data_IF_819687025250
#
_entry.id   IF_819687025250
#
_cell.length_a   1.000
_cell.length_b   1.000
_cell.length_c   1.000
_cell.angle_alpha   90.00
_cell.angle_beta   90.00
_cell.angle_gamma   90.00
#
_symmetry.space_group_name_H-M   'P 1'
#
loop_
_entity.id
_entity.type
_entity.pdbx_description
1 polymer ?
#
# COMPACT_ATOMS: atom_id res chain seq x y z
N UNK A 1 27.61 22.04 -11.35
CA UNK A 1 26.10 22.45 -10.99
C UNK A 1 25.09 21.74 -10.81
N UNK A 2 24.70 20.75 -9.59
CA UNK A 2 23.98 19.89 -9.77
C UNK A 2 22.16 20.30 -9.93
N UNK A 3 21.42 20.19 -10.66
CA UNK A 3 19.83 20.34 -10.85
C UNK A 3 19.27 19.22 -10.01
N UNK A 4 18.24 19.48 -9.44
CA UNK A 4 16.99 18.61 -9.48
C UNK A 4 15.83 18.48 -9.69
N UNK A 5 14.88 17.63 -9.79
CA UNK A 5 13.97 17.81 -9.93
C UNK A 5 12.90 17.61 -8.62
N UNK A 6 11.78 18.36 -8.68
CA UNK A 6 10.90 18.18 -7.63
C UNK A 6 9.21 18.27 -7.70
N UNK A 7 8.40 17.26 -7.40
CA UNK A 7 7.44 17.33 -7.65
C UNK A 7 6.69 17.73 -6.40
N UNK A 8 5.77 19.36 -6.56
CA UNK A 8 5.24 20.16 -5.30
C UNK A 8 3.91 20.15 -5.32
N UNK A 9 3.22 19.99 -4.22
CA UNK A 9 1.67 20.14 -4.62
C UNK A 9 1.60 21.89 -4.79
N UNK A 10 0.84 21.68 -5.66
CA UNK A 10 0.48 22.95 -6.69
C UNK A 10 -1.07 23.24 -6.20
N UNK A 11 -1.78 21.80 -5.42
CA UNK A 11 -3.31 22.26 -5.23
C UNK A 11 -3.79 21.37 -4.34
N UNK A 12 -4.56 21.67 -3.13
CA UNK A 12 -4.88 20.54 -2.33
C UNK A 12 -6.11 19.99 -3.26
N UNK A 13 -5.87 18.75 -3.21
CA UNK A 13 -6.83 17.76 -3.71
C UNK A 13 -8.59 18.01 -3.90
N UNK A 14 -9.19 17.96 -4.79
CA UNK A 14 -10.41 17.70 -4.00
C UNK A 14 -11.07 16.36 -5.21
N UNK A 15 -12.06 15.49 -4.30
CA UNK A 15 -12.07 14.25 -4.47
C UNK A 15 -10.75 13.71 -5.17
N UNK A 16 -10.35 12.99 -5.96
CA UNK A 16 -9.41 11.99 -6.74
C UNK A 16 -8.47 12.52 -6.97
N UNK A 17 -7.20 12.68 -6.56
CA UNK A 17 -5.40 13.67 -7.16
C UNK A 17 -5.93 13.32 -8.41
N UNK A 18 -5.71 14.49 -9.40
CA UNK A 18 -5.37 14.99 -10.61
C UNK A 18 -3.90 15.21 -11.14
N UNK A 19 -3.58 15.16 -12.46
CA UNK A 19 -2.12 15.73 -12.59
C UNK A 19 -1.89 17.36 -12.33
N UNK A 20 -2.96 17.95 -12.46
CA UNK A 20 -3.15 19.27 -12.47
C UNK A 20 -2.98 19.88 -10.76
N UNK A 21 -2.69 18.90 -9.63
CA UNK A 21 -2.90 19.54 -8.87
C UNK A 21 -0.94 19.21 -8.39
N UNK A 22 -0.29 18.36 -9.21
CA UNK A 22 1.19 18.27 -9.01
C UNK A 22 1.40 19.35 -9.84
N UNK A 23 3.12 19.79 -9.58
CA UNK A 23 3.94 21.09 -10.31
C UNK A 23 5.14 19.97 -10.20
N UNK A 24 6.07 20.18 -11.41
CA UNK A 24 7.29 19.44 -11.15
C UNK A 24 8.13 20.65 -11.62
N UNK A 25 9.19 20.99 -10.48
CA UNK A 25 10.16 22.13 -10.46
C UNK A 25 11.32 21.68 -10.84
N UNK A 26 12.17 22.32 -11.24
CA UNK A 26 13.36 22.32 -11.43
C UNK A 26 13.95 23.13 -10.47
N UNK A 27 15.15 23.07 -9.64
CA UNK A 27 16.37 23.60 -9.13
C UNK A 27 17.65 23.40 -8.65
N UNK A 28 18.17 24.50 -9.02
CA UNK A 28 19.80 23.73 -8.65
C UNK A 28 19.92 23.83 -6.94
N UNK A 29 21.15 23.10 -6.88
CA UNK A 29 21.27 22.90 -5.25
C UNK A 29 22.32 23.77 -4.91
N UNK A 30 22.85 24.17 -3.65
CA UNK A 30 23.77 24.54 -3.11
C UNK A 30 24.92 23.93 -3.25
N UNK A 31 26.16 24.26 -3.17
CA UNK A 31 27.40 23.27 -2.83
C UNK A 31 27.09 22.68 -1.37
N UNK A 32 27.96 21.67 -1.37
CA UNK A 32 27.84 20.83 -0.05
C UNK A 32 28.90 21.62 0.72
N UNK A 33 28.39 21.97 2.81
CA UNK A 33 28.98 22.29 3.31
C UNK A 33 29.55 20.91 4.49
N UNK A 34 30.27 20.94 5.36
CA UNK A 34 31.03 20.16 6.23
C UNK A 34 29.50 19.31 7.04
N UNK A 35 29.46 17.87 6.64
CA UNK A 35 29.08 16.82 7.05
C UNK A 35 27.97 16.93 6.39
N UNK A 36 27.75 17.54 5.04
CA UNK A 36 26.50 17.35 4.29
C UNK A 36 26.87 16.10 3.43
N UNK A 37 25.41 15.76 2.39
CA UNK A 37 25.66 14.36 1.74
C UNK A 37 24.76 14.86 0.12
N UNK A 38 25.54 14.43 -0.52
CA UNK A 38 24.72 14.44 -1.80
C UNK A 38 23.67 13.18 -2.27
N UNK A 39 22.80 12.95 -2.13
CA UNK A 39 21.97 11.65 -2.88
C UNK A 39 21.46 12.22 -3.80
N UNK A 40 20.98 11.03 -4.79
CA UNK A 40 20.90 10.73 -6.01
C UNK A 40 19.62 9.45 -5.44
N UNK A 41 18.14 10.03 -5.82
CA UNK A 41 17.03 9.00 -5.89
C UNK A 41 17.24 7.94 -6.81
N UNK A 42 17.28 6.57 -7.01
CA UNK A 42 16.70 5.73 -7.36
C UNK A 42 15.62 5.19 -7.60
N UNK A 43 15.27 5.10 -6.54
CA UNK A 43 13.60 4.74 -6.48
C UNK A 43 12.67 5.85 -5.54
N UNK A 44 11.74 6.30 -5.58
CA UNK A 44 10.24 6.92 -4.50
C UNK A 44 9.33 6.30 -4.68
N UNK A 45 9.13 6.03 -3.66
CA UNK A 45 7.58 5.35 -2.84
C UNK A 45 6.13 6.08 -2.83
N UNK A 46 5.24 5.44 -3.84
CA UNK A 46 3.96 5.94 -3.31
C UNK A 46 3.15 5.93 -2.91
N UNK A 47 2.41 6.10 -1.94
CA UNK A 47 1.76 5.36 -0.51
C UNK A 47 0.56 5.86 -0.28
N UNK A 48 -0.61 5.20 0.21
CA UNK A 48 -2.12 5.41 0.40
C UNK A 48 -2.51 7.07 1.09
N UNK A 49 -1.76 6.59 2.82
CA UNK A 49 -1.17 7.96 3.65
C UNK A 49 -0.95 9.19 2.87
N UNK A 50 -0.13 9.16 1.66
CA UNK A 50 -0.05 10.70 1.22
C UNK A 50 -0.81 11.45 0.54
N UNK A 51 -2.10 10.38 0.60
CA UNK A 51 -3.66 11.27 0.41
C UNK A 51 -4.34 12.47 1.83
N UNK A 52 -3.63 11.46 2.41
CA UNK A 52 -4.14 11.78 3.83
C UNK A 52 -3.00 13.15 4.48
N UNK A 53 -1.80 12.86 4.81
CA UNK A 53 -0.51 14.15 4.67
C UNK A 53 -0.57 15.04 3.76
N UNK A 54 -0.90 15.14 2.35
CA UNK A 54 -1.57 15.89 1.60
C UNK A 54 -2.40 17.38 2.28
N UNK A 55 -2.82 17.04 3.35
CA UNK A 55 -4.21 17.73 3.81
C UNK A 55 -3.18 18.83 4.78
N UNK A 56 -1.71 18.46 5.38
CA UNK A 56 -1.04 18.98 6.55
C UNK A 56 -0.10 19.87 5.77
N UNK A 57 0.49 19.65 4.50
CA UNK A 57 1.15 20.42 3.37
C UNK A 57 0.40 21.63 3.01
N UNK A 58 1.58 22.62 3.21
CA UNK A 58 1.15 23.91 2.10
C UNK A 58 1.23 24.18 0.64
N UNK A 59 0.74 24.85 -0.21
CA UNK A 59 1.20 24.82 -2.01
C UNK A 59 2.27 25.26 -2.05
N UNK A 60 3.22 24.32 -2.56
CA UNK A 60 4.67 24.29 -2.50
C UNK A 60 5.25 23.74 -2.21
N UNK A 61 4.71 23.10 -1.02
CA UNK A 61 5.51 21.64 -0.07
C UNK A 61 5.99 20.51 -1.05
N UNK A 62 7.12 19.96 -0.73
CA UNK A 62 7.43 18.58 -0.76
C UNK A 62 6.73 18.02 -0.35
N UNK A 63 6.30 16.46 -1.84
CA UNK A 63 5.71 15.83 -1.27
C UNK A 63 6.57 14.49 0.02
N UNK A 64 6.30 14.20 0.61
CA UNK A 64 7.24 12.94 1.34
C UNK A 64 6.73 11.47 1.20
N UNK A 65 7.68 10.45 1.01
CA UNK A 65 7.58 9.34 1.21
C UNK A 65 8.12 8.10 2.24
N UNK A 66 7.70 7.00 2.69
CA UNK A 66 7.95 6.28 3.50
C UNK A 66 7.89 4.60 3.02
N UNK A 67 8.83 4.18 3.56
CA UNK A 67 8.66 2.29 3.50
C UNK A 67 7.67 2.01 4.82
N UNK A 68 6.78 1.45 4.43
CA UNK A 68 6.64 0.94 5.82
C UNK A 68 5.34 -0.32 5.96
N UNK A 69 5.45 -0.83 4.79
CA UNK A 69 4.32 -1.90 4.20
C UNK A 69 4.79 -3.08 4.74
N UNK A 70 5.68 -3.89 4.58
CA UNK A 70 5.85 -5.17 5.55
C UNK A 70 5.66 -4.88 7.15
N UNK A 71 6.35 -3.96 7.58
CA UNK A 71 6.36 -3.99 8.94
C UNK A 71 4.81 -3.32 9.62
N UNK A 72 4.04 -2.84 9.21
CA UNK A 72 2.85 -2.75 8.90
C UNK A 72 1.63 -3.97 9.11
N UNK A 73 2.34 -4.65 7.99
CA UNK A 73 1.55 -6.30 7.58
C UNK A 73 2.36 -7.37 9.06
N UNK A 74 3.28 -7.32 9.63
CA UNK A 74 4.34 -8.01 10.08
C UNK A 74 3.11 -7.93 11.75
N UNK A 75 3.69 -6.69 12.29
CA UNK A 75 2.78 -5.91 13.41
C UNK A 75 1.13 -6.30 13.53
N UNK A 76 1.13 -5.94 12.27
CA UNK A 76 -0.70 -5.60 12.34
C UNK A 76 -1.32 -7.26 12.28
N UNK A 77 -0.91 -8.15 11.90
CA UNK A 77 -0.81 -9.45 12.09
C UNK A 77 -0.73 -10.04 12.72
N UNK A 78 0.46 -10.11 13.34
CA UNK A 78 1.16 -10.83 14.60
C UNK A 78 0.71 -10.17 16.27
N UNK A 79 0.65 -8.95 16.11
CA UNK A 79 0.68 -8.50 17.42
C UNK A 79 -0.77 -7.60 18.03
N UNK A 80 -1.27 -7.09 16.64
CA UNK A 80 -2.42 -6.49 16.97
C UNK A 80 -3.58 -7.73 17.07
N UNK A 81 -3.84 -8.05 15.82
CA UNK A 81 -4.54 -9.46 15.26
C UNK A 81 -4.45 -10.73 16.18
N UNK A 82 -2.60 -11.05 17.16
CA UNK A 82 -1.96 -11.91 17.31
C UNK A 82 -2.79 -13.46 17.21
N UNK A 83 -2.86 -13.82 15.44
CA UNK A 83 -2.93 -14.73 14.76
C UNK A 83 -2.33 -16.08 15.21
N UNK A 84 -3.04 -17.11 15.41
CA UNK A 84 -2.59 -18.57 15.84
C UNK A 84 -2.46 -19.41 14.74
N UNK A 85 -2.22 -20.45 14.45
CA UNK A 85 -2.38 -21.16 13.23
C UNK A 85 -3.55 -22.23 13.80
N UNK A 86 -4.62 -22.90 12.42
CA UNK A 86 -5.70 -22.96 12.58
C UNK A 86 -6.82 -22.28 12.50
N UNK A 87 -6.85 -21.00 12.19
CA UNK A 87 -7.53 -19.85 11.91
C UNK A 87 -7.58 -19.17 10.71
N UNK A 88 -9.11 -18.81 10.71
CA UNK A 88 -8.82 -18.05 9.26
C UNK A 88 -8.84 -16.98 9.46
N UNK A 89 -8.22 -15.87 8.27
CA UNK A 89 -7.62 -14.73 7.94
C UNK A 89 -8.35 -14.02 6.69
N UNK A 90 -9.36 -12.92 7.21
CA UNK A 90 -9.63 -12.36 6.11
C UNK A 90 -8.50 -11.26 5.64
N UNK A 91 -8.47 -10.95 4.25
CA UNK A 91 -7.16 -9.80 3.76
C UNK A 91 -8.38 -9.20 2.88
N UNK A 92 -8.14 -7.67 2.80
CA UNK A 92 -8.64 -6.80 2.01
C UNK A 92 -7.69 -6.41 0.99
N UNK A 93 -7.93 -5.63 -0.36
CA UNK A 93 -6.85 -5.24 -0.93
C UNK A 93 -5.54 -5.77 -0.97
N UNK A 94 -5.96 -7.34 -1.07
CA UNK A 94 -4.66 -8.44 -0.42
C UNK A 94 -3.49 -8.44 -1.57
N UNK A 95 -4.02 -7.92 -3.17
CA UNK A 95 -2.72 -7.54 -4.08
C UNK A 95 -2.01 -6.76 -3.50
N UNK A 96 -2.45 -5.73 -2.82
CA UNK A 96 -1.50 -4.42 -2.51
C UNK A 96 -0.11 -4.89 -1.47
N UNK A 97 0.65 -3.63 -1.06
CA UNK A 97 1.83 -3.79 -0.44
C UNK A 97 2.02 -4.77 1.19
N UNK A 98 0.98 -4.56 1.50
CA UNK A 98 0.31 -4.68 3.13
C UNK A 98 -0.18 -5.91 3.01
N UNK A 99 -1.41 -5.99 2.19
CA UNK A 99 -2.06 -7.28 2.15
C UNK A 99 -1.29 -8.78 1.64
N UNK A 100 -0.45 -8.37 0.47
CA UNK A 100 0.31 -9.50 0.09
C UNK A 100 1.50 -9.97 1.33
N UNK A 101 1.89 -9.31 1.94
CA UNK A 101 2.45 -9.62 3.11
C UNK A 101 2.24 -10.58 4.33
N UNK A 102 0.81 -9.55 4.04
CA UNK A 102 -0.32 -10.27 5.62
C UNK A 102 -0.64 -11.68 4.97
N UNK A 103 -0.79 -11.66 3.90
CA UNK A 103 -1.38 -12.93 3.51
C UNK A 103 -0.83 -14.47 3.54
N UNK A 104 0.64 -13.78 3.07
CA UNK A 104 1.87 -14.98 2.85
C UNK A 104 2.42 -15.00 4.56
N UNK A 105 2.48 -14.24 5.62
CA UNK A 105 2.71 -14.37 7.01
C UNK A 105 1.40 -14.98 7.65
N UNK A 106 0.55 -15.30 6.83
CA UNK A 106 -0.73 -16.13 7.49
C UNK A 106 -0.21 -17.18 7.37
N UNK A 107 -0.35 -17.82 5.96
CA UNK A 107 -0.07 -18.81 5.55
C UNK A 107 1.17 -19.90 5.75
N UNK A 108 2.07 -18.92 6.32
CA UNK A 108 3.46 -19.63 6.95
C UNK A 108 2.61 -19.86 8.42
N UNK A 109 1.59 -19.29 8.56
CA UNK A 109 1.39 -19.19 10.59
C UNK A 109 0.31 -20.54 10.48
N UNK A 110 -0.17 -21.16 9.12
CA UNK A 110 -0.56 -22.19 9.31
C UNK A 110 -2.25 -21.74 9.45
N UNK A 111 -2.52 -20.70 8.85
CA UNK A 111 -4.07 -20.37 8.73
C UNK A 111 -4.40 -20.16 7.24
N UNK A 112 -5.53 -20.22 6.99
CA UNK A 112 -6.72 -19.79 6.03
C UNK A 112 -7.03 -18.83 5.85
N UNK A 113 -6.54 -18.43 4.37
CA UNK A 113 -7.01 -17.22 4.19
C UNK A 113 -7.26 -17.00 2.77
N UNK A 114 -8.73 -16.12 3.09
CA UNK A 114 -9.55 -15.29 2.22
C UNK A 114 -9.01 -13.79 2.10
N UNK A 115 -9.17 -13.84 0.44
CA UNK A 115 -8.62 -12.82 0.20
C UNK A 115 -9.54 -12.03 -0.75
N UNK A 116 -9.77 -10.40 -1.07
CA UNK A 116 -10.50 -9.43 -1.88
C UNK A 116 -9.34 -8.88 -2.58
N UNK A 117 -9.62 -9.15 -3.93
CA UNK A 117 -8.46 -8.16 -5.00
C UNK A 117 -9.84 -7.59 -5.71
N UNK A 118 -9.42 -6.28 -6.79
CA UNK A 118 -9.64 -5.54 -7.31
C UNK A 118 -9.80 -5.78 -8.95
N UNK A 119 -9.71 -7.12 -9.49
CA UNK A 119 -9.25 -7.36 -10.66
C UNK A 119 -8.94 -8.87 -10.45
N UNK A 120 -9.24 -9.75 -11.90
CA UNK A 120 -9.21 -11.34 -11.85
C UNK A 120 -7.32 -11.44 -11.60
N UNK A 121 -6.84 -10.76 -12.84
CA UNK A 121 -5.20 -11.07 -12.44
C UNK A 121 -4.75 -11.02 -11.22
N UNK A 122 -5.11 -9.87 -10.63
CA UNK A 122 -4.46 -9.99 -8.90
C UNK A 122 -4.72 -11.48 -8.09
N UNK A 123 -6.51 -11.65 -8.18
CA UNK A 123 -6.98 -13.10 -7.92
C UNK A 123 -5.93 -14.14 -8.24
N UNK A 124 -5.75 -14.36 -9.77
CA UNK A 124 -4.94 -15.36 -10.10
C UNK A 124 -3.80 -15.67 -10.13
N UNK A 125 -3.11 -13.71 -9.51
CA UNK A 125 -1.77 -14.14 -8.70
C UNK A 125 -1.34 -14.19 -6.98
N UNK A 126 -2.72 -13.98 -6.35
CA UNK A 126 -2.74 -14.70 -4.68
C UNK A 126 -3.32 -15.99 -4.99
N UNK A 127 -3.98 -16.41 -5.88
CA UNK A 127 -3.98 -18.00 -5.91
C UNK A 127 -2.93 -18.39 -5.82
N UNK A 128 -1.81 -18.20 -6.69
CA UNK A 128 -0.78 -18.78 -7.33
C UNK A 128 0.26 -18.23 -6.08
N UNK A 129 0.29 -17.74 -4.97
CA UNK A 129 1.19 -17.74 -3.67
C UNK A 129 0.14 -17.83 -2.63
N UNK A 130 -0.32 -19.15 -3.23
CA UNK A 130 -0.92 -20.01 -1.80
C UNK A 130 -2.17 -19.54 -1.32
N UNK A 131 -2.67 -18.25 -1.34
CA UNK A 131 -4.40 -17.96 -0.78
C UNK A 131 -5.22 -18.85 -1.36
N UNK A 132 -6.11 -19.34 0.10
CA UNK A 132 -6.96 -20.32 0.17
C UNK A 132 -8.16 -20.01 -1.03
N UNK A 133 -9.05 -18.84 -0.50
CA UNK A 133 -10.00 -18.32 -1.73
C UNK A 133 -9.78 -16.63 -1.23
N UNK A 134 -10.01 -16.75 -2.90
CA UNK A 134 -9.71 -15.32 -3.70
C UNK A 134 -10.75 -15.01 -4.31
N UNK A 135 -11.34 -13.91 -3.93
CA UNK A 135 -12.53 -13.60 -5.11
C UNK A 135 -12.15 -11.62 -5.89
N UNK A 136 -12.95 -11.59 -6.59
CA UNK A 136 -12.74 -10.48 -7.14
C UNK A 136 -13.86 -9.54 -6.87
N UNK A 137 -13.75 -8.58 -5.63
CA UNK A 137 -14.80 -7.82 -5.10
C UNK A 137 -15.22 -7.16 -5.69
N UNK A 138 -15.58 -6.81 -6.89
CA UNK A 138 -16.02 -5.65 -8.16
C UNK A 138 -16.98 -6.49 -8.82
N UNK A 139 -17.12 -8.21 -8.91
CA UNK A 139 -17.55 -8.21 -9.97
C UNK A 139 -18.42 -9.69 -8.87
N UNK A 140 -18.23 -9.73 -7.87
CA UNK A 140 -19.10 -10.52 -7.31
C UNK A 140 -20.58 -10.05 -7.22
N UNK A 141 -22.11 -10.71 -7.18
CA UNK A 141 -22.78 -10.77 -7.11
C UNK A 141 -23.18 -10.57 -5.21
N UNK A 142 -22.68 -11.08 -4.53
CA UNK A 142 -22.88 -10.72 -3.15
C UNK A 142 -21.90 -10.92 -2.38
N UNK A 143 -21.26 -10.34 -1.63
CA UNK A 143 -20.16 -10.23 -0.93
C UNK A 143 -20.11 -10.61 0.49
N UNK A 144 -21.69 -10.48 0.82
CA UNK A 144 -22.05 -11.79 2.37
C UNK A 144 -22.20 -13.01 1.76
N UNK A 145 -22.22 -13.16 0.53
CA UNK A 145 -22.57 -14.61 0.44
C UNK A 145 -21.50 -15.14 -0.28
N UNK A 146 -20.52 -14.42 -1.02
CA UNK A 146 -19.43 -14.93 -1.21
C UNK A 146 -18.45 -15.62 0.31
N UNK A 147 -18.49 -14.67 1.00
CA UNK A 147 -17.53 -14.62 2.35
C UNK A 147 -18.27 -15.59 3.38
N UNK A 148 -19.62 -15.68 3.63
CA UNK A 148 -20.60 -17.39 4.05
C UNK A 148 -19.53 -18.41 3.52
N UNK A 149 -19.78 -18.36 2.06
CA UNK A 149 -19.33 -19.65 1.21
C UNK A 149 -17.82 -20.22 1.40
N UNK A 150 -16.87 -18.91 1.51
CA UNK A 150 -15.74 -18.73 1.54
C UNK A 150 -14.74 -19.29 3.32
N UNK A 151 -15.38 -18.66 3.88
CA UNK A 151 -15.70 -19.13 5.94
C UNK A 151 -16.53 -19.44 6.37
N UNK A 152 -16.94 -20.69 6.01
CA UNK A 152 -18.76 -21.09 6.82
C UNK A 152 -18.55 -21.22 8.27
N UNK A 153 -17.68 -21.09 9.03
CA UNK A 153 -17.35 -21.38 10.48
C UNK A 153 -16.52 -20.12 11.37
N UNK A 154 -16.99 -19.32 10.20
CA UNK A 154 -16.47 -17.43 11.13
C UNK A 154 -15.16 -17.43 10.05
#
# INVERSE_FOLDING_TARGET
MVCTKIWTLKKHFVGHPTKSDFELKTAELPPLKNGEVLLEALFLTVDPYMRFLAKTLKEGDRMMGQQVASLTAYFGLLEICGVKGGETVMVNAAAGAVGSVVGQIAKLKGCKVVAAAGSDKKVAYLQKLGFDVVFNYKTVESLEETLKKASPDG
#
